data_IF_085171795118
#
_entry.id   IF_085171795118
#
_cell.length_a   1.000
_cell.length_b   1.000
_cell.length_c   1.000
_cell.angle_alpha   90.00
_cell.angle_beta   90.00
_cell.angle_gamma   90.00
#
_symmetry.space_group_name_H-M   'P 1'
#
loop_
_entity.id
_entity.type
_entity.pdbx_description
1 polymer ?
#
# COMPACT_ATOMS: atom_id res chain seq x y z
N UNK A 1 -5.98 11.54 6.76
CA UNK A 1 -5.08 10.81 6.01
C UNK A 1 -5.97 9.45 5.29
N UNK A 2 -6.57 8.83 5.60
CA UNK A 2 -7.53 7.58 4.84
C UNK A 2 -7.90 7.97 3.58
N UNK A 3 -8.98 9.26 3.97
CA UNK A 3 -9.42 9.33 2.27
C UNK A 3 -8.41 10.07 1.55
N UNK A 4 -7.49 10.54 1.84
CA UNK A 4 -6.37 11.10 0.88
C UNK A 4 -5.16 9.59 0.37
N UNK A 5 -5.09 8.71 1.34
CA UNK A 5 -4.43 7.35 0.71
C UNK A 5 -5.28 6.80 0.38
N UNK A 6 -6.16 6.23 0.38
CA UNK A 6 -7.08 5.92 -0.37
C UNK A 6 -6.84 6.35 -2.20
N UNK A 7 -7.55 7.98 -2.22
CA UNK A 7 -7.07 8.33 -3.31
C UNK A 7 -6.12 8.29 -4.06
N UNK A 8 -4.83 8.85 -3.29
CA UNK A 8 -3.50 8.57 -4.18
C UNK A 8 -3.15 7.34 -4.77
N UNK A 9 -3.09 6.20 -3.75
CA UNK A 9 -3.09 4.81 -4.07
C UNK A 9 -4.39 4.40 -5.23
N UNK A 10 -5.60 4.69 -5.40
CA UNK A 10 -6.18 4.32 -6.39
C UNK A 10 -5.77 4.91 -7.34
N UNK A 11 -4.94 6.62 -8.02
CA UNK A 11 -4.32 7.07 -8.59
C UNK A 11 -2.90 6.14 -9.50
N UNK A 12 -2.81 5.29 -8.69
CA UNK A 12 -1.43 4.37 -9.30
C UNK A 12 -2.27 2.97 -9.21
N UNK A 13 -3.23 2.89 -9.57
CA UNK A 13 -4.02 1.35 -9.93
C UNK A 13 -4.29 0.90 -8.66
N UNK A 14 -4.01 0.88 -7.53
CA UNK A 14 -4.03 0.22 -6.10
C UNK A 14 -5.59 0.06 -6.21
N UNK A 15 -5.92 -1.23 -5.44
CA UNK A 15 -7.58 -0.56 -4.66
C UNK A 15 -7.49 -0.84 -3.25
N UNK A 16 -8.06 0.07 -2.72
CA UNK A 16 -8.55 0.68 -1.28
C UNK A 16 -9.60 0.12 -1.01
N UNK A 17 -9.57 -1.32 -0.33
CA UNK A 17 -11.47 -1.25 0.26
C UNK A 17 -12.04 -0.33 1.59
N UNK A 18 -13.17 0.02 1.33
CA UNK A 18 -13.05 1.06 2.79
C UNK A 18 -12.88 0.43 4.40
N UNK A 19 -11.71 1.03 4.98
CA UNK A 19 -11.55 1.13 5.92
C UNK A 19 -11.99 1.67 7.18
N UNK A 20 -12.94 0.77 8.19
CA UNK A 20 -12.81 1.28 9.62
C UNK A 20 -11.99 1.75 10.92
N UNK A 21 -10.57 1.35 10.38
CA UNK A 21 -9.05 0.95 11.59
C UNK A 21 -8.29 2.21 10.99
N UNK A 22 -7.19 2.24 11.72
CA UNK A 22 -5.99 2.72 11.86
C UNK A 22 -5.00 2.62 10.42
N UNK A 23 -5.57 1.48 9.56
CA UNK A 23 -4.41 1.02 8.23
C UNK A 23 -5.60 0.88 7.35
N UNK A 24 -5.10 0.96 6.22
CA UNK A 24 -5.61 0.34 5.10
C UNK A 24 -5.06 -0.90 4.30
N UNK A 25 -5.59 -1.30 3.55
CA UNK A 25 -5.73 -2.66 2.88
C UNK A 25 -5.81 -2.27 1.88
N UNK A 26 -4.25 -2.52 0.89
CA UNK A 26 -3.70 -2.20 -0.48
C UNK A 26 -3.86 -3.17 -1.61
N UNK A 27 -4.88 -3.48 -1.76
CA UNK A 27 -4.76 -5.13 -3.23
C UNK A 27 -4.36 -4.63 -4.34
N UNK A 28 -3.18 -5.19 -4.81
CA UNK A 28 -2.76 -5.56 -6.25
C UNK A 28 -2.97 -6.22 -7.24
N UNK A 29 -3.07 -6.39 -8.63
CA UNK A 29 -3.37 -7.25 -9.40
C UNK A 29 -3.28 -8.89 -9.44
N UNK A 30 -2.31 -9.08 -8.75
CA UNK A 30 -2.00 -10.80 -8.34
C UNK A 30 -0.67 -10.09 -7.07
N UNK A 31 -0.48 -11.78 -6.16
CA UNK A 31 0.22 -11.51 -5.51
C UNK A 31 1.86 -11.33 -5.68
N UNK A 32 2.50 -11.59 -7.21
CA UNK A 32 3.28 -10.92 -7.55
C UNK A 32 3.80 -9.13 -7.25
N UNK A 33 2.87 -8.69 -7.37
CA UNK A 33 2.35 -7.24 -7.62
C UNK A 33 2.82 -6.84 -5.96
N UNK A 34 2.22 -7.80 -5.19
CA UNK A 34 1.93 -7.18 -3.51
C UNK A 34 2.86 -7.90 -3.40
N UNK A 35 3.89 -8.74 -3.37
CA UNK A 35 5.52 -9.23 -3.16
C UNK A 35 6.39 -8.09 -3.68
N UNK A 36 6.24 -8.07 -4.95
CA UNK A 36 7.16 -6.60 -5.36
C UNK A 36 6.64 -4.94 -4.35
N UNK A 37 5.98 -4.44 -4.44
CA UNK A 37 5.67 -3.48 -3.48
C UNK A 37 5.95 -3.44 -2.27
N UNK A 38 5.73 -4.97 -1.50
CA UNK A 38 6.37 -4.59 -0.54
C UNK A 38 7.47 -5.01 0.37
N UNK A 39 8.13 -5.76 -0.93
CA UNK A 39 9.79 -5.69 -1.13
C UNK A 39 10.36 -4.25 -1.24
N UNK A 40 10.04 -3.72 -1.86
CA UNK A 40 10.23 -1.78 -2.25
C UNK A 40 9.83 -0.97 -1.95
N UNK A 41 8.61 -1.72 -0.48
CA UNK A 41 9.05 -0.58 0.96
C UNK A 41 9.10 -1.18 1.61
N UNK A 42 9.63 -1.73 2.36
CA UNK A 42 10.71 -2.60 3.12
C UNK A 42 12.00 -1.93 2.93
N UNK A 43 12.16 -2.15 1.35
CA UNK A 43 13.75 -1.39 1.57
C UNK A 43 13.89 -0.17 1.39
N UNK A 44 13.02 0.88 1.37
CA UNK A 44 12.17 2.27 2.13
C UNK A 44 12.85 2.59 3.21
N UNK A 45 12.72 1.44 4.04
CA UNK A 45 12.39 1.54 5.63
C UNK A 45 10.94 1.81 6.16
N UNK A 46 9.58 1.68 5.18
CA UNK A 46 8.30 1.33 5.34
C UNK A 46 8.12 0.13 5.58
N UNK A 47 7.16 0.36 6.48
CA UNK A 47 6.94 -1.14 7.49
C UNK A 47 5.35 -1.17 6.75
N UNK A 48 5.48 -2.39 6.04
CA UNK A 48 3.82 -3.08 5.38
C UNK A 48 3.85 -4.41 5.87
N UNK A 49 2.92 -5.49 6.04
CA UNK A 49 2.43 -6.49 5.88
C UNK A 49 1.82 -7.09 4.96
N UNK A 50 2.55 -8.48 4.49
CA UNK A 50 1.75 -9.44 3.69
C UNK A 50 0.59 -10.10 4.38
N UNK A 51 -0.22 -10.01 3.59
CA UNK A 51 -1.54 -10.88 4.02
C UNK A 51 -1.96 -11.72 3.15
N UNK A 52 -1.00 -12.70 2.71
CA UNK A 52 -1.12 -13.78 2.28
C UNK A 52 -2.03 -14.54 3.59
N UNK A 53 -0.92 -14.81 4.62
CA UNK A 53 -1.29 -15.96 5.78
C UNK A 53 -2.84 -15.70 6.27
N UNK A 54 -2.86 -14.60 5.81
CA UNK A 54 -4.98 -14.54 5.75
C UNK A 54 -5.77 -14.68 4.52
N UNK A 55 -5.42 -15.39 3.72
CA UNK A 55 -6.10 -15.36 2.02
C UNK A 55 -5.94 -14.39 0.96
N UNK A 56 -5.84 -13.46 1.78
CA UNK A 56 -5.66 -12.14 0.61
C UNK A 56 -3.37 -12.01 0.04
N UNK A 57 -3.61 -13.01 -0.97
CA UNK A 57 -1.98 -13.17 -1.42
C UNK A 57 -2.16 -11.93 -1.88
N UNK A 58 -3.06 -11.23 -2.93
CA UNK A 58 -2.54 -10.00 -3.45
C UNK A 58 -2.79 -8.79 -2.78
N UNK A 59 -2.91 -8.52 -1.77
CA UNK A 59 -2.84 -7.36 -0.56
C UNK A 59 -1.73 -7.45 0.12
N UNK A 60 -1.26 -5.75 0.75
CA UNK A 60 -0.60 -5.60 1.56
C UNK A 60 -1.74 -5.19 2.53
N UNK A 61 -1.20 -4.82 4.25
CA UNK A 61 -1.59 -3.97 5.03
C UNK A 61 -1.24 -3.33 5.60
N UNK A 62 -1.12 -1.51 5.42
CA UNK A 62 -0.20 -0.42 5.68
C UNK A 62 -0.92 0.10 6.58
N UNK A 63 -0.25 0.23 7.90
CA UNK A 63 -0.46 0.98 8.96
C UNK A 63 -0.82 3.13 8.67
N UNK A 64 -1.76 3.77 8.96
CA UNK A 64 -1.40 4.97 8.98
C UNK A 64 -0.91 5.80 9.41
N UNK A 65 0.16 6.07 9.51
CA UNK A 65 1.18 7.00 9.91
C UNK A 65 0.86 8.61 9.95
N UNK A 66 2.07 9.22 10.71
CA UNK A 66 2.28 10.66 10.31
C UNK A 66 2.06 11.27 8.74
N UNK A 67 2.01 12.70 8.89
CA UNK A 67 1.91 13.35 7.32
C UNK A 67 3.55 13.00 6.67
N UNK A 68 4.26 12.70 7.04
CA UNK A 68 5.78 12.84 6.05
C UNK A 68 5.19 11.08 6.03
N UNK A 69 5.33 10.12 6.84
CA UNK A 69 5.27 9.01 6.77
C UNK A 69 3.98 8.43 5.27
N UNK A 70 3.06 9.21 6.13
CA UNK A 70 1.86 8.81 4.30
C UNK A 70 2.51 9.20 3.22
N UNK A 71 3.37 10.79 2.82
CA UNK A 71 3.64 10.98 2.02
C UNK A 71 4.76 9.99 1.58
N UNK A 72 5.62 9.20 2.35
CA UNK A 72 6.99 8.70 2.18
C UNK A 72 6.28 7.41 1.23
N UNK A 73 5.12 7.08 1.79
CA UNK A 73 4.38 5.85 1.29
C UNK A 73 3.69 5.66 -0.06
N UNK A 74 3.46 7.14 -0.37
CA UNK A 74 2.66 7.33 -1.88
C UNK A 74 4.12 7.79 -2.49
N UNK A 75 4.71 8.77 -2.46
CA UNK A 75 5.87 8.70 -3.20
C UNK A 75 6.73 7.22 -3.46
N UNK A 76 7.09 6.20 -2.38
CA UNK A 76 7.26 4.83 -2.81
C UNK A 76 6.82 3.86 -3.41
N UNK A 77 5.51 3.86 -3.66
CA UNK A 77 5.08 3.43 -4.35
C UNK A 77 4.96 3.62 -5.93
N UNK A 78 4.40 5.15 -5.91
CA UNK A 78 4.46 5.87 -6.70
C UNK A 78 5.68 5.50 -8.22
N UNK A 79 6.88 5.86 -7.13
CA UNK A 79 8.39 4.87 -8.00
C UNK A 79 8.90 3.85 -7.92
N UNK A 80 7.78 2.69 -7.76
CA UNK A 80 7.58 1.57 -8.19
C UNK A 80 7.11 1.17 -8.96
N UNK A 81 5.52 1.46 -8.75
CA UNK A 81 4.39 1.38 -9.91
C UNK A 81 4.86 2.17 -11.34
N UNK A 82 5.21 3.06 -11.62
CA UNK A 82 4.71 4.40 -12.40
C UNK A 82 3.31 5.04 -12.28
N UNK A 83 3.16 6.21 -13.48
CA UNK A 83 2.10 6.17 -13.38
C UNK A 83 1.52 5.63 -14.32
N UNK A 84 -0.11 5.28 -14.25
CA UNK A 84 -1.16 4.66 -14.37
C UNK A 84 -1.65 5.50 -16.02
#
# INVERSE_FOLDING_TARGET
WMAWLTQQLGGLGVEVPPSAGNFILARFPDKAGADAAYAHLMSRGIIARLMGGYGLPESIRITIGLEDENRALVDALAEHLGPS
#
